data_IF_993273610481
#
_entry.id   IF_993273610481
#
_cell.length_a   1.000
_cell.length_b   1.000
_cell.length_c   1.000
_cell.angle_alpha   90.00
_cell.angle_beta   90.00
_cell.angle_gamma   90.00
#
_symmetry.space_group_name_H-M   'P 1'
#
loop_
_entity.id
_entity.type
_entity.pdbx_description
1 polymer ?
#
# COMPACT_ATOMS: atom_id res chain seq x y z
N UNK A 1 17.72 -4.14 18.69
CA UNK A 1 16.85 -5.24 18.56
C UNK A 1 15.62 -5.18 18.03
N UNK A 2 15.66 -6.13 16.37
CA UNK A 2 14.36 -6.19 15.63
C UNK A 2 13.24 -6.47 16.09
N UNK A 3 12.12 -5.40 15.95
CA UNK A 3 10.97 -5.93 16.30
C UNK A 3 10.04 -6.69 15.73
N UNK A 4 10.15 -8.02 15.65
CA UNK A 4 8.84 -8.70 15.01
C UNK A 4 7.08 -8.18 15.14
N UNK A 5 6.26 -7.94 13.97
CA UNK A 5 5.06 -7.15 14.32
C UNK A 5 4.21 -8.17 13.63
N UNK A 6 2.71 -7.94 14.67
CA UNK A 6 1.98 -8.45 13.93
C UNK A 6 1.04 -7.35 13.45
N UNK A 7 -0.10 -7.47 12.87
CA UNK A 7 -1.26 -7.14 12.42
C UNK A 7 -1.97 -6.19 13.38
N UNK A 8 -1.91 -5.13 13.10
CA UNK A 8 -2.19 -3.66 14.04
C UNK A 8 -1.11 -3.63 15.01
N UNK A 9 -0.55 -4.33 14.97
CA UNK A 9 0.90 -3.61 16.29
C UNK A 9 1.35 -2.29 15.74
N UNK A 10 2.36 -1.67 16.71
CA UNK A 10 3.09 -0.56 16.37
C UNK A 10 4.11 -0.34 17.20
N UNK A 11 5.24 0.38 16.32
CA UNK A 11 6.30 0.72 17.53
C UNK A 11 6.59 2.01 17.60
N UNK A 12 7.59 2.64 18.20
CA UNK A 12 7.71 4.08 18.11
C UNK A 12 9.26 3.96 17.68
N UNK A 13 9.13 4.59 16.35
CA UNK A 13 10.80 5.10 15.37
C UNK A 13 11.49 6.62 16.72
N UNK A 14 12.43 5.81 16.75
CA UNK A 14 13.67 7.37 17.02
C UNK A 14 14.44 7.38 16.34
N UNK A 15 14.47 6.87 14.78
CA UNK A 15 15.09 7.43 13.74
C UNK A 15 14.49 8.74 13.04
N UNK A 16 15.55 9.75 11.95
CA UNK A 16 14.69 10.76 11.79
C UNK A 16 14.55 10.14 10.41
N UNK A 17 14.81 9.31 9.66
CA UNK A 17 14.57 8.86 8.32
C UNK A 17 14.82 7.45 8.36
N UNK A 18 13.83 6.89 7.36
CA UNK A 18 13.44 5.55 7.68
C UNK A 18 13.67 5.00 6.37
N UNK A 19 14.20 3.79 6.14
CA UNK A 19 13.89 3.53 4.52
C UNK A 19 13.35 2.43 4.72
N UNK A 20 12.06 1.93 3.99
CA UNK A 20 11.15 1.13 3.76
C UNK A 20 11.19 -0.08 2.78
N UNK A 21 11.65 -1.15 3.31
CA UNK A 21 12.03 -2.42 2.22
C UNK A 21 10.62 -3.39 2.24
N UNK A 22 10.13 -3.12 1.09
CA UNK A 22 9.45 -4.63 0.46
C UNK A 22 10.27 -5.53 0.44
N UNK A 23 9.89 -6.89 0.58
CA UNK A 23 10.77 -8.28 0.39
C UNK A 23 9.80 -9.27 -0.32
N UNK A 24 10.12 -9.91 -1.33
CA UNK A 24 9.23 -10.97 -1.87
C UNK A 24 9.98 -12.09 -2.75
N UNK A 25 9.77 -13.28 -2.62
CA UNK A 25 10.47 -14.34 -2.93
C UNK A 25 10.21 -14.18 -4.73
N UNK A 26 10.89 -14.17 -5.47
CA UNK A 26 10.42 -14.68 -7.14
C UNK A 26 10.33 -16.24 -7.71
N UNK A 27 9.64 -16.42 -8.34
CA UNK A 27 9.24 -17.51 -8.84
C UNK A 27 8.60 -17.37 -10.28
N UNK A 28 8.05 -18.79 -10.65
CA UNK A 28 7.23 -19.00 -11.40
C UNK A 28 5.54 -18.69 -11.71
N UNK A 29 5.15 -17.54 -11.57
CA UNK A 29 3.57 -17.01 -11.98
C UNK A 29 3.41 -15.98 -10.36
N UNK A 30 4.87 -15.66 -10.14
CA UNK A 30 4.86 -14.68 -8.86
C UNK A 30 5.26 -13.22 -9.61
N UNK A 31 4.36 -12.52 -9.42
CA UNK A 31 4.26 -11.03 -10.20
C UNK A 31 5.47 -10.05 -9.48
N UNK A 32 5.78 -8.89 -10.13
CA UNK A 32 6.47 -7.83 -10.19
C UNK A 32 4.91 -7.16 -8.85
N UNK A 33 6.31 -6.53 -8.39
CA UNK A 33 5.25 -5.71 -7.12
C UNK A 33 6.10 -4.62 -6.95
N UNK A 34 5.74 -4.02 -6.79
CA UNK A 34 5.81 -1.66 -6.95
C UNK A 34 5.71 -1.46 -5.54
N UNK A 35 6.45 -0.88 -4.95
CA UNK A 35 6.67 0.02 -3.67
C UNK A 35 6.06 1.26 -3.90
N UNK A 36 4.88 1.80 -3.55
CA UNK A 36 4.58 3.39 -3.23
C UNK A 36 4.58 3.62 -1.91
N UNK A 37 4.21 4.81 -2.39
CA UNK A 37 3.66 5.53 -0.80
C UNK A 37 2.43 7.10 -0.85
N UNK A 38 1.82 7.19 0.13
CA UNK A 38 0.78 8.28 0.22
C UNK A 38 1.37 8.91 1.40
N UNK A 39 1.27 10.45 0.91
CA UNK A 39 1.41 11.30 2.33
C UNK A 39 -0.25 11.75 2.63
N UNK A 40 -0.15 11.42 3.81
CA UNK A 40 -1.72 12.15 4.48
C UNK A 40 -1.90 13.26 5.34
N UNK A 41 -2.63 13.92 5.02
CA UNK A 41 -2.65 15.27 5.89
C UNK A 41 -3.88 14.50 7.18
N UNK A 42 -4.07 15.46 8.21
CA UNK A 42 -5.00 15.18 9.34
C UNK A 42 -6.34 14.39 9.22
N UNK A 43 -6.58 15.06 7.94
CA UNK A 43 -8.17 14.35 7.70
C UNK A 43 -7.69 13.13 6.75
N UNK A 44 -7.07 12.50 7.12
CA UNK A 44 -6.29 11.23 6.21
C UNK A 44 -6.58 10.82 4.89
N UNK A 45 -6.37 12.09 3.90
CA UNK A 45 -6.25 12.49 2.40
C UNK A 45 -5.22 12.80 2.30
N UNK A 46 -5.18 12.60 0.61
CA UNK A 46 -3.71 13.50 0.24
C UNK A 46 -3.89 15.19 -0.17
N UNK A 47 -3.52 15.89 -0.10
CA UNK A 47 -3.45 17.34 -0.19
C UNK A 47 -3.47 17.96 -1.93
N UNK A 48 -2.72 17.13 -2.61
CA UNK A 48 -2.85 17.01 -4.14
C UNK A 48 -2.21 15.67 -4.31
N UNK A 49 -2.52 15.06 -5.86
CA UNK A 49 -2.23 14.18 -6.74
C UNK A 49 -0.39 14.10 -6.39
N UNK A 50 0.03 14.88 -6.13
CA UNK A 50 1.81 15.00 -6.25
C UNK A 50 1.96 14.36 -4.16
N UNK A 51 0.98 14.05 -3.49
CA UNK A 51 1.42 13.56 -2.27
C UNK A 51 1.36 12.22 -2.70
N UNK A 52 1.25 11.45 -3.89
CA UNK A 52 1.62 10.04 -4.00
C UNK A 52 3.06 9.71 -4.85
N UNK A 53 3.93 8.93 -4.47
CA UNK A 53 5.06 8.42 -4.58
C UNK A 53 4.83 6.92 -5.45
N UNK A 54 5.10 6.97 -6.75
CA UNK A 54 4.94 5.80 -7.12
C UNK A 54 5.88 5.51 -8.40
N UNK A 55 6.11 4.81 -9.16
CA UNK A 55 6.58 4.13 -9.86
C UNK A 55 6.96 5.41 -11.33
N UNK A 56 5.90 6.00 -11.69
CA UNK A 56 5.95 7.57 -12.47
C UNK A 56 6.72 8.42 -11.72
N UNK A 57 6.10 8.64 -10.50
CA UNK A 57 6.54 9.55 -9.81
C UNK A 57 7.55 9.10 -8.41
N UNK A 58 8.36 8.73 -8.89
CA UNK A 58 9.47 8.20 -7.69
C UNK A 58 9.47 9.01 -6.78
N UNK A 59 9.73 10.64 -6.67
CA UNK A 59 9.99 11.38 -5.84
C UNK A 59 9.04 12.05 -5.07
N UNK A 60 8.74 12.22 -4.15
CA UNK A 60 7.49 13.57 -3.74
C UNK A 60 8.30 14.87 -4.47
N UNK A 61 7.34 16.24 -4.20
CA UNK A 61 7.63 17.35 -4.64
C UNK A 61 8.87 18.23 -3.23
N UNK A 62 8.15 18.13 -2.19
CA UNK A 62 9.37 18.25 -1.57
C UNK A 62 10.67 17.56 -1.06
N UNK A 63 11.02 16.60 -1.96
CA UNK A 63 12.36 15.87 -1.62
C UNK A 63 12.56 14.60 -0.18
N UNK A 64 11.30 14.90 0.36
CA UNK A 64 11.55 13.65 1.52
C UNK A 64 11.01 12.63 1.82
N UNK A 65 10.19 12.04 0.79
CA UNK A 65 9.85 10.95 0.53
C UNK A 65 9.84 10.20 -1.19
N UNK A 66 10.71 9.54 -1.34
CA UNK A 66 11.49 8.92 -2.39
C UNK A 66 11.47 7.66 -2.63
N UNK A 67 11.13 6.58 -3.51
CA UNK A 67 11.16 5.42 -4.42
C UNK A 67 13.20 5.22 -4.65
N UNK A 68 13.55 4.66 -4.03
CA UNK A 68 14.94 3.98 -4.46
C UNK A 68 14.78 3.17 -5.78
N UNK A 69 13.44 2.20 -5.84
CA UNK A 69 13.60 1.24 -7.06
C UNK A 69 13.60 -0.18 -6.42
N UNK A 70 13.34 -0.98 -7.48
CA UNK A 70 13.74 -2.28 -7.31
C UNK A 70 14.86 -2.83 -7.01
N UNK A 71 15.59 -3.88 -6.84
CA UNK A 71 16.94 -4.55 -6.72
C UNK A 71 16.19 -6.03 -6.30
N UNK A 72 17.59 -7.00 -6.98
CA UNK A 72 17.87 -8.49 -6.66
C UNK A 72 18.80 -8.22 -4.83
N UNK A 73 17.87 -9.30 -4.36
CA UNK A 73 19.25 -9.91 -3.18
C UNK A 73 19.27 -11.02 -2.77
N UNK A 74 20.24 -11.30 -2.80
CA UNK A 74 20.85 -12.70 -2.50
C UNK A 74 20.65 -12.62 -0.77
N UNK A 75 20.14 -13.53 0.01
CA UNK A 75 20.62 -14.05 1.42
C UNK A 75 20.68 -15.68 1.08
N UNK A 76 22.23 -16.19 1.03
CA UNK A 76 22.96 -17.59 1.09
C UNK A 76 21.84 -18.65 -0.25
N UNK A 77 21.65 -18.89 -0.48
CA UNK A 77 20.98 -20.26 -1.36
C UNK A 77 19.32 -19.32 -2.20
N UNK A 78 19.01 -18.24 -1.15
CA UNK A 78 17.61 -17.58 -1.58
C UNK A 78 17.64 -16.20 -2.18
N UNK A 79 16.63 -16.23 -3.06
CA UNK A 79 16.82 -14.95 -3.81
C UNK A 79 15.89 -14.57 -3.44
N UNK A 80 15.62 -13.05 -3.50
CA UNK A 80 14.27 -12.23 -2.76
C UNK A 80 14.52 -10.86 -4.27
N UNK A 81 13.07 -10.26 -4.01
CA UNK A 81 12.95 -8.97 -4.72
C UNK A 81 12.93 -8.34 -3.69
N UNK A 82 13.18 -6.69 -3.76
CA UNK A 82 13.07 -5.88 -3.26
C UNK A 82 12.60 -4.84 -3.55
N UNK A 83 11.56 -3.79 -3.00
CA UNK A 83 11.71 -2.56 -3.88
C UNK A 83 11.25 -1.56 -2.22
N UNK A 84 11.99 0.05 -2.61
CA UNK A 84 12.38 0.91 -1.37
C UNK A 84 11.75 1.95 -1.21
N UNK A 85 11.08 2.46 -0.43
CA UNK A 85 10.52 3.84 -0.40
C UNK A 85 11.89 4.56 1.00
N UNK A 86 12.11 5.59 0.85
CA UNK A 86 13.22 6.43 2.09
C UNK A 86 11.65 7.37 2.23
N UNK A 87 11.74 8.05 3.73
CA UNK A 87 11.29 9.22 4.29
C UNK A 87 12.15 9.36 5.11
N UNK A 88 12.58 11.23 4.87
CA UNK A 88 12.75 12.08 6.43
C UNK A 88 11.76 12.21 6.81
N UNK A 89 11.32 11.78 7.98
CA UNK A 89 10.05 12.05 8.63
C UNK A 89 10.69 13.09 9.74
N UNK A 90 11.64 13.59 10.36
CA UNK A 90 11.94 14.69 10.88
C UNK A 90 11.93 16.11 9.99
N UNK A 91 12.31 15.77 8.72
CA UNK A 91 11.56 17.63 7.79
C UNK A 91 10.44 16.94 6.97
N UNK A 92 9.76 16.27 7.34
CA UNK A 92 8.25 16.38 6.47
C UNK A 92 7.46 17.81 6.92
N UNK A 93 7.03 18.23 6.22
CA UNK A 93 5.96 19.01 6.41
C UNK A 93 4.63 18.49 7.59
N UNK A 94 4.42 19.72 8.79
CA UNK A 94 3.61 19.38 9.57
C UNK A 94 2.71 19.20 9.47
N UNK A 95 2.07 19.74 8.16
CA UNK A 95 0.60 18.95 7.68
C UNK A 95 0.42 17.63 7.56
N UNK A 96 1.51 17.19 6.89
CA UNK A 96 1.72 15.52 6.75
C UNK A 96 1.78 14.23 8.17
N UNK A 97 0.26 13.93 8.56
CA UNK A 97 -0.12 13.44 9.44
C UNK A 97 0.97 11.86 9.43
N UNK A 98 0.59 10.94 8.42
CA UNK A 98 1.18 10.13 8.08
C UNK A 98 1.80 9.56 6.78
N UNK A 99 2.27 8.74 6.53
CA UNK A 99 3.03 8.22 4.93
C UNK A 99 2.22 6.62 4.70
N UNK A 100 1.24 6.26 4.09
CA UNK A 100 1.26 4.92 4.22
C UNK A 100 2.08 4.30 3.20
N UNK A 101 2.71 2.88 3.43
CA UNK A 101 3.36 2.21 2.42
C UNK A 101 2.78 1.28 1.97
N UNK A 102 2.55 0.93 0.39
CA UNK A 102 1.86 0.47 -0.36
C UNK A 102 2.67 -0.81 -1.02
N UNK A 103 2.20 -1.91 -1.39
CA UNK A 103 2.86 -3.03 -2.39
C UNK A 103 1.22 -3.13 -3.46
N UNK A 104 1.31 -2.71 -4.65
CA UNK A 104 1.02 -3.17 -5.60
C UNK A 104 1.04 -4.30 -6.54
N UNK A 105 0.43 -5.12 -7.23
CA UNK A 105 1.07 -5.89 -8.73
C UNK A 105 -0.30 -5.92 -9.69
N UNK A 106 0.04 -5.77 -10.64
CA UNK A 106 -0.06 -5.34 -12.40
C UNK A 106 -1.11 -6.43 -12.27
N UNK A 107 -1.87 -6.54 -12.43
CA UNK A 107 -3.20 -7.42 -13.01
C UNK A 107 -3.17 -8.77 -12.29
N UNK A 108 -2.37 -9.12 -10.99
CA UNK A 108 -2.36 -10.17 -10.17
C UNK A 108 -2.47 -10.18 -8.94
N UNK A 109 -3.18 -11.07 -8.43
CA UNK A 109 -3.49 -11.33 -6.98
C UNK A 109 -2.31 -11.73 -6.04
N UNK A 110 -2.29 -11.12 -4.89
CA UNK A 110 -1.23 -10.93 -3.87
C UNK A 110 -0.85 -12.42 -3.56
N UNK A 111 -2.28 -13.14 -3.69
CA UNK A 111 -1.82 -14.84 -3.21
C UNK A 111 -0.67 -15.43 -4.22
N UNK A 112 -0.42 -14.86 -4.96
CA UNK A 112 1.00 -15.65 -5.71
C UNK A 112 2.45 -15.09 -5.38
N UNK A 113 2.33 -13.77 -4.68
CA UNK A 113 3.32 -13.07 -3.95
C UNK A 113 3.80 -14.04 -2.77
N UNK A 114 5.01 -14.79 -2.60
CA UNK A 114 5.60 -15.48 -1.66
C UNK A 114 6.89 -14.69 -0.82
N UNK A 115 6.31 -15.22 0.74
CA UNK A 115 6.89 -14.40 1.70
C UNK A 115 7.08 -12.69 1.33
N UNK A 116 6.09 -12.63 1.26
CA UNK A 116 5.91 -10.76 1.38
C UNK A 116 6.15 -10.13 2.35
N UNK A 117 6.96 -9.56 2.84
CA UNK A 117 7.36 -8.86 3.81
C UNK A 117 8.01 -7.20 3.58
N UNK A 118 7.55 -6.44 5.27
CA UNK A 118 8.33 -4.85 5.17
C UNK A 118 9.21 -5.42 5.76
N UNK A 119 9.90 -4.48 5.51
CA UNK A 119 11.62 -4.42 6.65
C UNK A 119 11.51 -2.85 6.82
N UNK A 120 11.96 -2.41 8.17
CA UNK A 120 11.49 -1.09 8.15
C UNK A 120 13.27 -0.59 8.69
N UNK A 121 14.34 -0.11 8.62
CA UNK A 121 15.56 0.38 8.59
C UNK A 121 15.97 1.93 9.09
N UNK A 122 16.66 2.10 10.00
CA UNK A 122 17.02 3.55 10.03
C UNK A 122 18.02 3.91 8.63
N UNK A 123 17.81 4.99 8.23
CA UNK A 123 18.22 5.58 6.85
C UNK A 123 19.11 6.08 7.30
N UNK A 124 19.81 6.68 8.32
CA UNK A 124 21.02 7.15 8.65
C UNK A 124 21.77 6.38 9.51
N UNK A 125 21.76 4.99 9.69
CA UNK A 125 22.27 4.09 10.32
C UNK A 125 22.66 2.73 9.43
N UNK A 126 23.46 3.50 8.27
CA UNK A 126 23.92 2.01 7.56
C UNK A 126 23.62 1.27 6.85
N UNK A 127 24.41 -0.33 7.01
CA UNK A 127 24.23 -0.80 6.90
C UNK A 127 23.76 -2.17 8.41
N UNK A 128 22.70 -1.70 9.29
CA UNK A 128 22.55 -2.07 10.14
C UNK A 128 21.16 -3.20 10.25
N UNK A 129 20.86 -3.47 11.34
CA UNK A 129 19.58 -4.36 11.66
C UNK A 129 18.33 -3.64 11.55
N UNK A 130 17.42 -4.64 10.92
CA UNK A 130 15.91 -3.66 10.90
C UNK A 130 15.56 -3.49 12.43
N UNK A 131 15.20 -1.90 12.36
CA UNK A 131 14.50 -1.41 13.56
C UNK A 131 13.04 -2.72 13.63
N UNK A 132 12.17 -3.23 12.61
CA UNK A 132 10.87 -3.54 12.64
C UNK A 132 10.88 -4.71 11.45
N UNK A 133 9.97 -5.69 11.17
CA UNK A 133 9.09 -6.48 10.21
C UNK A 133 8.37 -6.52 10.73
N UNK A 134 7.19 -7.05 9.68
CA UNK A 134 6.07 -6.90 9.35
C UNK A 134 5.87 -8.28 8.16
N UNK A 135 5.52 -9.39 8.56
CA UNK A 135 4.96 -10.66 7.55
C UNK A 135 3.29 -10.56 7.15
N UNK A 136 3.26 -10.41 6.13
CA UNK A 136 1.69 -9.70 4.97
C UNK A 136 1.50 -11.21 4.43
N UNK A 137 0.36 -11.01 4.79
CA UNK A 137 -0.83 -12.41 4.27
C UNK A 137 -1.97 -11.38 3.80
N UNK A 138 -1.83 -11.73 2.73
CA UNK A 138 -3.73 -11.29 2.23
C UNK A 138 -4.46 -11.96 3.07
N UNK A 139 -5.89 -11.15 3.03
CA UNK A 139 -7.31 -11.22 3.65
C UNK A 139 -7.61 -12.25 2.66
N UNK A 140 -8.43 -12.01 1.71
CA UNK A 140 -8.98 -13.09 1.01
C UNK A 140 -8.07 -13.24 -0.44
N UNK A 141 -6.79 -13.05 -0.48
CA UNK A 141 -6.01 -13.68 -1.48
C UNK A 141 -5.68 -13.29 -3.32
N UNK A 142 -7.53 -12.73 -3.44
CA UNK A 142 -7.60 -11.87 -4.36
C UNK A 142 -7.41 -10.47 -4.69
N UNK A 143 -6.63 -9.62 -3.75
CA UNK A 143 -6.25 -7.88 -3.53
C UNK A 143 -4.67 -8.30 -4.24
N UNK A 144 -5.21 -6.83 -5.12
CA UNK A 144 -4.07 -6.62 -5.65
C UNK A 144 -3.00 -5.44 -5.75
N UNK A 145 -3.85 -4.64 -4.44
CA UNK A 145 -3.08 -4.01 -3.88
C UNK A 145 -2.99 -3.90 -1.91
N UNK A 146 -1.94 -3.82 -1.36
CA UNK A 146 -1.85 -4.19 -0.07
C UNK A 146 -1.67 -2.64 0.74
N UNK A 147 -2.02 -2.24 1.94
CA UNK A 147 -1.33 -1.47 2.38
C UNK A 147 -0.60 -2.05 3.73
N UNK A 148 0.92 -2.26 3.13
CA UNK A 148 1.63 -2.71 4.33
C UNK A 148 1.60 -2.46 5.73
N UNK A 149 2.08 -1.15 5.33
CA UNK A 149 1.85 -0.29 7.11
C UNK A 149 1.44 1.10 6.88
N UNK A 150 1.94 1.99 7.70
CA UNK A 150 1.80 3.16 7.90
C UNK A 150 3.04 3.85 8.99
N UNK A 151 3.33 5.07 8.26
CA UNK A 151 4.44 5.72 9.22
C UNK A 151 3.66 7.03 10.41
N UNK A 152 3.48 6.78 10.93
CA UNK A 152 2.20 8.01 11.38
C UNK A 152 2.75 8.49 12.99
N UNK A 153 2.73 9.99 12.88
CA UNK A 153 2.86 10.62 13.95
C UNK A 153 1.89 10.95 14.94
N UNK A 154 2.31 10.61 16.75
CA UNK A 154 1.34 10.86 17.42
C UNK A 154 1.97 11.76 18.51
N UNK A 155 2.19 13.44 18.74
CA UNK A 155 2.16 14.28 19.48
C UNK A 155 3.76 14.69 18.45
N UNK A 156 4.73 14.25 19.21
CA UNK A 156 6.44 14.98 18.40
C UNK A 156 7.13 13.12 18.04
N UNK A 157 6.17 12.09 18.42
CA UNK A 157 6.63 10.70 18.45
C UNK A 157 6.04 10.14 17.02
N UNK A 158 7.03 9.74 16.01
CA UNK A 158 6.81 9.28 14.91
C UNK A 158 6.89 7.46 15.15
N UNK A 159 5.83 6.75 14.89
CA UNK A 159 5.49 4.99 14.74
C UNK A 159 5.62 4.79 13.37
N UNK A 160 6.05 3.45 13.51
CA UNK A 160 5.05 2.42 12.28
C UNK A 160 3.74 1.33 13.03
N UNK A 161 3.26 1.35 12.28
CA UNK A 161 1.82 0.34 12.46
C UNK A 161 1.83 -0.46 11.28
N UNK A 162 1.63 -1.84 11.24
CA UNK A 162 1.73 -3.03 11.09
C UNK A 162 0.15 -2.90 10.32
N UNK A 163 -0.66 -2.74 9.15
CA UNK A 163 -2.06 -2.94 8.40
C UNK A 163 -1.75 -3.92 7.50
N UNK A 164 -1.53 -4.61 6.81
CA UNK A 164 -1.56 -5.65 5.98
C UNK A 164 -3.16 -5.47 5.10
N UNK A 165 -3.41 -4.22 5.36
CA UNK A 165 -5.11 -4.18 4.28
C UNK A 165 -5.28 -4.04 3.02
N UNK A 166 -6.14 -5.17 2.41
CA UNK A 166 -6.18 -5.48 1.25
C UNK A 166 -7.27 -4.93 -0.03
N UNK A 167 -6.87 -4.76 -0.98
CA UNK A 167 -7.84 -3.80 -2.07
C UNK A 167 -7.99 -4.76 -2.99
N UNK A 168 -9.32 -4.99 -3.76
CA UNK A 168 -9.93 -5.78 -4.30
C UNK A 168 -9.74 -5.07 -5.73
N UNK A 169 -9.57 -3.92 -6.22
CA UNK A 169 -9.15 -2.64 -6.94
C UNK A 169 -8.29 -2.26 -7.37
N UNK A 170 -7.16 -3.08 -6.76
CA UNK A 170 -5.93 -2.66 -6.73
C UNK A 170 -5.71 -1.36 -6.48
N UNK A 171 -4.47 -0.48 -6.79
CA UNK A 171 -3.71 0.99 -6.53
C UNK A 171 -4.36 1.56 -6.84
N UNK A 172 -5.28 1.94 -8.14
CA UNK A 172 -6.40 3.06 -8.52
C UNK A 172 -7.27 2.82 -7.07
N UNK A 173 -7.80 1.93 -6.94
CA UNK A 173 -8.79 2.16 -6.02
C UNK A 173 -8.91 2.82 -4.61
N UNK A 174 -7.18 2.28 -4.19
CA UNK A 174 -6.98 2.62 -3.11
C UNK A 174 -6.34 4.04 -3.40
N UNK A 175 -6.03 4.19 -4.04
CA UNK A 175 -5.41 5.72 -4.16
C UNK A 175 -6.70 6.64 -4.38
N UNK A 176 -7.79 6.79 -5.32
CA UNK A 176 -9.04 7.25 -4.76
C UNK A 176 -9.60 7.27 -3.88
N UNK A 177 -9.60 5.82 -3.06
CA UNK A 177 -9.99 6.36 -1.84
C UNK A 177 -9.21 7.54 -0.46
N UNK A 178 -8.06 7.10 -1.17
CA UNK A 178 -7.13 8.49 -0.42
C UNK A 178 -7.65 9.97 -0.72
N UNK A 179 -8.11 9.78 -1.74
CA UNK A 179 -8.26 11.46 -2.92
C UNK A 179 -7.64 11.88 -4.05
N UNK A 180 -6.87 10.72 -4.57
CA UNK A 180 -6.34 10.44 -5.65
C UNK A 180 -7.01 10.59 -7.15
N UNK A 181 -6.93 11.85 -7.77
CA UNK A 181 -7.65 12.06 -9.04
C UNK A 181 -6.93 10.59 -10.33
N UNK A 182 -7.47 9.90 -10.54
CA UNK A 182 -7.24 9.53 -11.97
C UNK A 182 -7.61 10.23 -12.85
N UNK A 183 -6.98 11.34 -13.78
CA UNK A 183 -7.89 11.55 -14.87
C UNK A 183 -6.72 10.80 -15.82
N UNK A 184 -8.06 10.15 -16.60
CA UNK A 184 -7.85 9.37 -17.11
C UNK A 184 -7.62 9.74 -19.05
N UNK A 185 -7.06 11.46 -18.91
CA UNK A 185 -6.68 12.13 -20.01
C UNK A 185 -5.41 12.05 -20.37
N UNK A 186 -5.13 11.10 -20.97
CA UNK A 186 -3.59 11.06 -21.67
C UNK A 186 -4.08 9.66 -22.78
N UNK A 187 -5.35 9.57 -23.31
CA UNK A 187 -5.40 9.28 -24.89
C UNK A 187 -5.36 10.93 -25.50
N UNK A 188 -4.04 10.98 -26.23
CA UNK A 188 -3.63 11.78 -27.17
C UNK A 188 -4.82 11.34 -28.30
N UNK A 189 -5.71 12.47 -28.56
CA UNK A 189 -6.51 11.70 -29.85
C UNK A 189 -5.22 12.34 -30.80
N UNK A 190 -5.02 10.90 -31.67
CA UNK A 190 -3.96 11.11 -32.80
C UNK A 190 -4.48 12.70 -33.61
N UNK A 191 -3.66 13.86 -33.74
CA UNK A 191 -4.17 15.04 -34.64
C UNK A 191 -4.22 13.77 -36.06
N UNK A 192 -5.46 14.46 -36.23
CA UNK A 192 -6.31 13.72 -37.72
C UNK A 192 -5.99 15.03 -38.34
N UNK A 193 -4.46 14.81 -39.27
CA UNK A 193 -4.21 15.50 -40.74
C UNK A 193 -3.73 14.35 -41.17
N UNK A 194 -4.48 14.46 -42.62
CA UNK A 194 -4.69 14.81 -43.68
C UNK A 194 -5.69 14.45 -45.06
N UNK A 195 -6.09 15.73 -45.22
CA UNK A 195 -6.63 15.65 -46.32
C UNK A 195 -5.86 15.28 -47.74
N UNK A 196 -6.52 13.79 -48.08
CA UNK A 196 -5.90 13.36 -49.02
C UNK A 196 -7.23 13.47 -49.90
N UNK A 197 -7.32 13.92 -50.86
CA UNK A 197 -7.93 14.23 -52.69
C UNK A 197 -8.93 13.18 -52.78
N UNK A 198 -9.78 13.07 -53.76
CA UNK A 198 -10.98 12.17 -54.27
C UNK A 198 -10.29 11.53 -55.61
N UNK A 199 -9.88 10.07 -55.24
CA UNK A 199 -9.82 9.17 -55.94
C UNK A 199 -10.99 8.78 -57.18
N UNK A 200 -10.70 8.91 -58.56
CA UNK A 200 -11.61 8.43 -59.57
C UNK A 200 -11.75 6.95 -59.20
N UNK A 201 -13.29 6.69 -59.34
CA UNK A 201 -13.90 5.69 -59.28
C UNK A 201 -13.45 4.74 -60.26
N UNK A 202 -13.13 3.07 -60.32
CA UNK A 202 -13.24 2.57 -61.41
C UNK A 202 -14.57 2.60 -61.88
N UNK A 203 -14.96 2.29 -62.89
CA UNK A 203 -16.23 1.70 -63.50
C UNK A 203 -16.73 0.40 -63.33
N UNK A 204 -18.00 0.64 -62.48
CA UNK A 204 -18.50 -1.18 -62.98
C UNK A 204 -18.82 -1.66 -64.43
N UNK A 205 -17.94 -2.59 -64.20
CA UNK A 205 -18.47 -3.43 -65.75
C UNK A 205 -19.99 -4.12 -65.57
N UNK A 206 -20.81 -4.59 -66.00
CA UNK A 206 -22.03 -5.30 -65.98
C UNK A 206 -21.48 -6.85 -65.76
N UNK A 207 -22.17 -7.29 -65.17
CA UNK A 207 -22.27 -8.76 -64.37
C UNK A 207 -22.79 -9.65 -65.81
N UNK A 208 -21.94 -10.70 -65.96
CA UNK A 208 -22.59 -11.95 -67.08
C UNK A 208 -24.07 -12.57 -65.86
N UNK A 209 -24.73 -12.94 -66.42
CA UNK A 209 -26.23 -13.69 -65.94
C UNK A 209 -25.73 -15.33 -65.27
N UNK A 210 -26.29 -15.66 -64.52
CA UNK A 210 -26.19 -16.88 -63.52
C UNK A 210 -26.15 -18.29 -64.34
N UNK A 211 -24.83 -19.00 -64.04
CA UNK A 211 -24.93 -20.04 -64.48
C UNK A 211 -25.14 -21.41 -63.27
N UNK A 212 -26.08 -21.93 -63.35
CA UNK A 212 -26.42 -23.14 -62.78
C UNK A 212 -26.15 -23.22 -61.48
N UNK A 213 -27.33 -23.57 -60.60
CA UNK A 213 -26.64 -23.80 -59.16
C UNK A 213 -26.26 -25.26 -59.16
N UNK A 214 -25.15 -25.20 -58.37
CA UNK A 214 -24.64 -27.05 -57.76
C UNK A 214 -25.07 -26.93 -56.10
N UNK A 215 -25.29 -28.29 -55.77
CA UNK A 215 -26.34 -28.61 -54.55
C UNK A 215 -25.04 -28.10 -53.35
N UNK A 216 -25.85 -27.63 -52.49
CA UNK A 216 -25.05 -27.44 -51.21
C UNK A 216 -25.35 -28.70 -50.95
N UNK A 217 -23.90 -29.00 -49.55
CA UNK A 217 -24.39 -30.16 -48.62
C UNK A 217 -25.24 -29.53 -47.37
N UNK A 218 -26.22 -30.11 -46.99
CA UNK A 218 -27.15 -30.05 -46.18
C UNK A 218 -26.43 -30.46 -44.73
N UNK A 219 -26.25 -29.01 -43.67
CA UNK A 219 -25.55 -29.61 -42.48
C UNK A 219 -26.66 -30.29 -41.98
N UNK A 220 -26.18 -31.58 -41.39
CA UNK A 220 -26.86 -32.15 -40.20
C UNK A 220 -27.87 -31.38 -39.02
N UNK A 221 -28.99 -31.58 -38.86
CA UNK A 221 -29.85 -30.77 -37.89
C UNK A 221 -29.05 -30.85 -36.65
N UNK A 222 -29.34 -29.88 -35.56
CA UNK A 222 -28.92 -30.23 -34.10
C UNK A 222 -29.80 -31.36 -33.23
N UNK A 223 -29.17 -32.40 -32.77
CA UNK A 223 -29.59 -33.21 -31.94
C UNK A 223 -29.78 -32.59 -30.60
N UNK A 224 -30.86 -33.43 -30.20
CA UNK A 224 -31.63 -32.90 -28.79
C UNK A 224 -30.64 -33.61 -27.82
N UNK A 225 -30.24 -32.32 -27.08
CA UNK A 225 -28.99 -32.91 -26.12
C UNK A 225 -30.06 -34.04 -25.05
N UNK A 226 -29.62 -35.11 -24.01
CA UNK A 226 -30.78 -35.81 -23.26
C UNK A 226 -30.62 -35.10 -22.15
N UNK A 227 -31.78 -34.61 -21.28
CA UNK A 227 -32.08 -34.38 -20.11
C UNK A 227 -31.60 -35.08 -19.05
N UNK A 228 -30.47 -34.42 -18.25
CA UNK A 228 -29.68 -34.76 -17.28
C UNK A 228 -30.43 -35.38 -16.42
N UNK A 229 -30.42 -37.05 -15.82
CA UNK A 229 -30.60 -37.58 -14.76
C UNK A 229 -30.75 -37.44 -13.63
N UNK A 230 -32.06 -37.36 -12.88
CA UNK A 230 -32.01 -37.10 -11.60
C UNK A 230 -30.54 -37.69 -10.57
N UNK A 231 -29.92 -36.92 -10.00
CA UNK A 231 -28.92 -37.16 -9.33
C UNK A 231 -29.96 -37.71 -7.65
N UNK A 232 -29.16 -39.23 -7.39
CA UNK A 232 -29.65 -39.41 -6.05
C UNK A 232 -28.97 -38.27 -4.66
N UNK A 233 -29.85 -38.50 -4.28
CA UNK A 233 -30.06 -37.45 -2.63
C UNK A 233 -28.67 -37.71 -2.15
N UNK A 234 -27.82 -36.95 -1.85
CA UNK A 234 -26.55 -37.58 -0.70
C UNK A 234 -27.16 -37.06 0.76
N UNK A 235 -27.60 -37.68 1.32
CA UNK A 235 -28.08 -37.52 2.38
C UNK A 235 -27.38 -36.47 3.28
N UNK A 236 -28.05 -35.33 4.20
CA UNK A 236 -27.05 -34.92 4.61
C UNK A 236 -26.29 -35.22 5.94
N UNK A 237 -25.29 -34.77 6.47
CA UNK A 237 -24.99 -35.35 7.73
C UNK A 237 -25.91 -35.06 8.70
N UNK A 238 -26.18 -35.68 9.84
CA UNK A 238 -26.47 -35.32 11.23
C UNK A 238 -25.67 -34.10 11.85
N UNK A 239 -27.04 -33.10 11.75
CA UNK A 239 -26.34 -31.90 12.94
C UNK A 239 -25.80 -32.37 14.58
N UNK A 240 -24.48 -31.87 14.52
CA UNK A 240 -24.22 -32.12 15.76
C UNK A 240 -25.13 -31.56 17.16
N UNK A 241 -25.23 -32.38 18.28
CA UNK A 241 -26.30 -31.98 19.29
C UNK A 241 -26.22 -30.55 19.60
N UNK A 242 -27.12 -29.40 19.97
CA UNK A 242 -27.09 -28.24 20.62
C UNK A 242 -26.74 -27.92 21.65
N UNK A 243 -25.65 -27.91 22.21
CA UNK A 243 -25.14 -27.54 23.02
C UNK A 243 -26.06 -26.22 23.88
N UNK A 244 -27.18 -26.56 25.22
CA UNK A 244 -27.85 -25.45 25.47
C UNK A 244 -26.59 -25.16 26.78
N UNK A 245 -26.94 -23.76 26.29
CA UNK A 245 -25.91 -22.88 27.30
C UNK A 245 -26.15 -22.76 28.15
N UNK A 246 -25.03 -23.15 29.32
CA UNK A 246 -25.23 -23.25 31.38
C UNK A 246 -25.17 -21.72 31.72
N UNK A 247 -26.77 -21.50 32.53
CA UNK A 247 -26.81 -20.48 32.84
C UNK A 247 -25.32 -19.67 33.84
N UNK A 248 -24.77 -18.45 33.08
CA UNK A 248 -23.42 -17.87 34.20
C UNK A 248 -24.11 -17.63 35.24
N UNK A 249 -23.13 -17.88 36.20
CA UNK A 249 -23.09 -17.15 37.86
C UNK A 249 -22.83 -15.25 37.90
N UNK A 250 -23.59 -14.58 37.80
CA UNK A 250 -23.84 -13.44 38.33
C UNK A 250 -23.00 -12.69 39.04
N UNK A 251 -21.50 -12.15 38.45
CA UNK A 251 -20.67 -11.44 39.29
C UNK A 251 -21.21 -9.91 39.20
N UNK A 252 -21.69 -9.91 40.55
CA UNK A 252 -22.32 -7.96 40.93
C UNK A 252 -20.63 -7.70 40.90
N UNK A 253 -21.63 -6.20 39.97
CA UNK A 253 -20.17 -4.76 40.71
C UNK A 253 -20.10 -4.59 42.04
N UNK A 254 -18.96 -4.53 42.94
CA UNK A 254 -19.31 -3.75 44.06
C UNK A 254 -19.58 -2.49 43.94
N UNK A 255 -20.18 -1.98 44.63
CA UNK A 255 -21.05 -0.41 44.17
C UNK A 255 -19.78 0.66 45.38
N UNK A 256 -19.39 1.66 44.73
CA UNK A 256 -19.08 2.38 45.59
C UNK A 256 -19.32 3.00 46.74
N UNK A 257 -18.80 3.03 48.02
CA UNK A 257 -18.94 3.94 49.43
C UNK A 257 -18.96 4.98 49.12
N UNK A 258 -19.79 6.68 49.78
CA UNK A 258 -19.44 7.67 49.73
C UNK A 258 -18.54 8.19 50.59
N UNK A 259 -17.25 8.80 50.20
CA UNK A 259 -16.53 9.77 50.90
C UNK A 259 -16.77 10.17 52.30
N UNK A 260 -15.63 9.93 53.13
CA UNK A 260 -15.52 10.70 54.62
C UNK A 260 -13.98 11.46 54.60
N UNK A 261 -14.72 13.15 54.44
CA UNK A 261 -13.16 13.59 54.26
C UNK A 261 -12.26 13.22 55.80
N UNK A 262 -11.10 13.77 55.73
CA UNK A 262 -10.07 13.62 56.59
C UNK A 262 -8.61 14.76 56.43
N UNK A 263 -8.16 15.51 57.34
CA UNK A 263 -7.88 16.86 56.93
C UNK A 263 -6.36 16.27 56.52
N UNK A 264 -5.68 17.59 55.36
CA UNK A 264 -4.35 17.57 55.67
C UNK A 264 -3.33 17.57 56.59
N UNK A 265 -1.91 17.51 56.59
CA UNK A 265 -0.93 18.24 56.65
C UNK A 265 -0.14 18.40 55.89
N UNK A 266 0.53 19.26 55.56
CA UNK A 266 1.39 20.13 54.40
C UNK A 266 2.89 19.88 55.03
N UNK A 267 3.90 19.30 54.55
CA UNK A 267 5.07 20.69 54.67
C UNK A 267 5.74 20.40 53.05
N UNK A 268 6.01 21.72 53.10
CA UNK A 268 7.10 22.21 52.16
C UNK A 268 8.32 21.36 51.60
N UNK A 269 8.63 21.63 50.38
CA UNK A 269 9.92 21.47 49.63
C UNK A 269 10.04 22.20 48.30
N UNK A 270 11.05 23.31 48.19
CA UNK A 270 10.76 24.13 47.09
C UNK A 270 12.15 23.36 46.11
N UNK A 271 11.89 23.52 44.67
CA UNK A 271 12.85 23.00 44.02
C UNK A 271 13.11 24.58 43.21
N UNK A 272 14.69 24.50 43.14
CA UNK A 272 14.84 25.84 42.15
C UNK A 272 14.62 25.47 40.21
N UNK A 273 14.53 26.62 39.81
CA UNK A 273 14.45 26.49 38.48
C UNK A 273 15.72 25.76 37.83
N UNK A 274 16.07 25.34 36.91
CA UNK A 274 16.89 25.10 35.64
C UNK A 274 17.18 26.38 34.81
N UNK A 275 18.40 26.99 35.26
CA UNK A 275 18.75 28.20 34.49
C UNK A 275 19.13 27.60 33.10
N UNK A 276 18.98 27.83 31.92
CA UNK A 276 19.24 27.93 30.89
C UNK A 276 21.41 28.30 30.51
N UNK A 277 21.80 27.63 29.08
CA UNK A 277 22.99 28.15 29.16
C UNK A 277 22.63 29.04 27.95
N UNK A 278 23.42 30.28 28.43
CA UNK A 278 24.03 31.62 27.12
C UNK A 278 24.51 31.29 26.08
N UNK A 279 23.80 31.47 24.85
CA UNK A 279 24.92 31.17 24.07
C UNK A 279 26.29 32.13 23.89
N UNK A 280 27.40 31.28 22.94
CA UNK A 280 28.53 31.67 22.55
C UNK A 280 28.40 33.15 22.23
N UNK A 281 28.80 33.98 22.24
CA UNK A 281 29.21 35.07 21.86
C UNK A 281 30.23 34.94 20.32
N UNK A 282 30.81 33.85 20.62
CA UNK A 282 31.88 33.78 19.05
C UNK A 282 31.76 32.83 18.38
N UNK A 283 30.05 32.37 18.53
CA UNK A 283 29.84 31.81 17.31
C UNK A 283 29.52 32.34 15.83
N UNK A 284 30.36 32.41 14.62
CA UNK A 284 30.00 32.70 13.57
C UNK A 284 30.05 31.41 12.60
N UNK A 285 29.02 31.88 12.20
CA UNK A 285 28.06 30.52 10.76
C UNK A 285 28.92 31.09 9.63
N UNK A 286 29.55 30.01 9.00
CA UNK A 286 30.59 29.48 7.97
C UNK A 286 29.36 30.52 6.70
N UNK A 287 30.80 31.31 6.14
CA UNK A 287 29.89 31.74 4.50
C UNK A 287 29.59 30.43 3.42
N UNK A 288 28.43 31.31 3.11
CA UNK A 288 27.52 29.70 2.31
C UNK A 288 28.33 30.28 1.02
N UNK A 289 28.60 28.60 0.40
CA UNK A 289 28.29 28.76 -1.26
C UNK A 289 29.90 28.06 -2.22
N UNK A 290 30.06 27.17 -2.62
CA UNK A 290 30.99 27.71 -3.67
C UNK A 290 29.83 26.99 -5.09
N UNK A 291 30.28 27.59 -6.30
CA UNK A 291 29.17 28.42 -7.14
C UNK A 291 29.73 26.70 -8.55
N UNK A 292 28.12 26.64 -9.06
CA UNK A 292 28.13 25.87 -10.14
C UNK A 292 29.27 26.04 -11.31
N UNK A 293 30.24 25.51 -11.58
CA UNK A 293 31.14 25.51 -12.97
C UNK A 293 30.43 24.22 -13.75
N UNK A 294 29.44 24.64 -14.46
CA UNK A 294 29.25 23.90 -15.58
C UNK A 294 30.57 23.01 -16.49
N UNK A 295 30.49 21.61 -16.63
CA UNK A 295 31.07 21.26 -17.55
C UNK A 295 30.14 20.11 -18.48
#
# INVERSE_FOLDING_TARGET
MTHAMLKGSNVPLEATAVRAVLRWTPGQGVPDVDASALLLGADGRVRSDEDFVFYNQPRHPSGKVWRLGKKRVSQGLSEGLTDTIQTDMASLDPAVSRVLLVASAENVAFENVRALRILLYDAGAGEAEPLAYFDITPQTGAETALICGELYRRGDVWKFRALGEGYLNGLEGLAGDFGISVDESEAVPEPTTEASLPQPYPQRQPLPEPATQAPVPQAPAPQPFPSPAPQPAYGYPPEPPRHQPAPQPSYGYPQPAPAHAAPLPQPSYGYPQPVAPMPDPNFQLPPQGPQFLAR
#
